data_IF_550573994888
#
_entry.id   IF_550573994888
#
_cell.length_a   1.000
_cell.length_b   1.000
_cell.length_c   1.000
_cell.angle_alpha   90.00
_cell.angle_beta   90.00
_cell.angle_gamma   90.00
#
_symmetry.space_group_name_H-M   'P 1'
#
loop_
_entity.id
_entity.type
_entity.pdbx_description
1 polymer ?
#
# COMPACT_ATOMS: atom_id res chain seq x y z
N UNK A 1 8.63 23.83 11.83
CA UNK A 1 8.39 23.01 10.54
C UNK A 1 7.17 22.11 11.00
N UNK A 2 6.44 22.08 9.71
CA UNK A 2 5.34 20.50 10.07
C UNK A 2 6.26 19.76 9.44
N UNK A 3 6.41 18.66 10.15
CA UNK A 3 6.84 17.54 9.52
C UNK A 3 5.52 17.01 8.54
N UNK A 4 5.90 17.01 7.52
CA UNK A 4 5.00 16.31 6.42
C UNK A 4 5.58 14.83 6.76
N UNK A 5 4.24 14.29 6.70
CA UNK A 5 4.48 12.91 6.94
C UNK A 5 4.60 12.41 4.83
N UNK A 6 5.02 13.42 3.98
CA UNK A 6 4.66 12.84 2.70
C UNK A 6 5.44 14.30 2.47
N UNK A 7 6.71 14.34 1.66
CA UNK A 7 6.99 15.64 1.00
C UNK A 7 7.55 15.56 -0.50
N UNK A 8 7.34 16.71 -1.34
CA UNK A 8 7.22 16.05 -2.67
C UNK A 8 8.45 15.97 -3.30
N UNK A 9 9.61 16.46 -1.99
CA UNK A 9 11.18 16.47 -2.55
C UNK A 9 11.62 14.55 -2.55
N UNK A 10 10.85 14.19 -2.14
CA UNK A 10 11.36 12.62 -1.83
C UNK A 10 10.13 11.84 -3.04
N UNK A 11 10.93 10.38 -3.68
CA UNK A 11 10.10 10.12 -4.67
C UNK A 11 9.51 8.83 -3.75
N UNK A 12 8.19 8.37 -4.72
CA UNK A 12 7.42 7.43 -3.81
C UNK A 12 7.94 6.82 -3.00
N UNK A 13 8.96 6.15 -3.31
CA UNK A 13 9.46 5.14 -2.22
C UNK A 13 10.25 4.88 -1.19
N UNK A 14 10.83 6.77 -0.82
CA UNK A 14 10.73 7.58 -0.18
C UNK A 14 9.54 7.49 0.93
N UNK A 15 8.64 8.38 0.53
CA UNK A 15 7.59 8.30 0.85
C UNK A 15 6.79 7.36 1.41
N UNK A 16 6.42 5.71 0.81
CA UNK A 16 5.97 4.99 1.22
C UNK A 16 6.96 4.36 2.49
N UNK A 17 7.97 4.25 2.47
CA UNK A 17 9.40 4.05 3.70
C UNK A 17 8.78 4.84 4.88
N UNK A 18 9.28 6.27 4.91
CA UNK A 18 8.56 7.15 5.55
C UNK A 18 7.36 6.95 6.05
N UNK A 19 6.35 6.76 5.98
CA UNK A 19 5.12 6.85 6.00
C UNK A 19 5.05 5.58 7.38
N UNK A 20 5.42 4.23 6.54
CA UNK A 20 5.14 3.03 7.36
C UNK A 20 6.32 3.00 8.39
N UNK A 21 7.28 3.86 8.38
CA UNK A 21 8.18 3.93 9.91
C UNK A 21 7.20 4.61 10.94
N UNK A 22 6.99 5.92 10.23
CA UNK A 22 6.24 6.55 11.32
C UNK A 22 4.78 5.84 11.86
N UNK A 23 4.06 4.63 11.32
CA UNK A 23 3.53 4.02 11.88
C UNK A 23 3.97 2.77 12.29
N UNK A 24 5.09 2.34 12.47
CA UNK A 24 6.10 1.73 12.78
C UNK A 24 5.28 -0.25 12.26
N UNK A 25 5.16 -0.14 10.94
CA UNK A 25 4.40 -0.77 10.17
C UNK A 25 5.50 -1.73 9.43
N UNK A 26 6.35 -1.93 9.91
CA UNK A 26 8.27 -2.44 9.65
C UNK A 26 7.87 -3.64 8.47
N UNK A 27 7.34 -4.63 9.33
CA UNK A 27 7.42 -5.58 8.03
C UNK A 27 6.43 -5.58 7.03
N UNK A 28 5.29 -4.75 6.84
CA UNK A 28 4.66 -4.78 5.71
C UNK A 28 5.33 -3.29 4.50
N UNK A 29 6.49 -2.86 5.38
CA UNK A 29 7.08 -1.79 4.21
C UNK A 29 8.40 -2.90 3.88
N UNK A 30 8.98 -3.83 4.36
CA UNK A 30 9.57 -5.10 4.32
C UNK A 30 8.93 -5.52 3.05
N UNK A 31 7.76 -5.81 3.35
CA UNK A 31 6.73 -6.80 2.04
C UNK A 31 6.50 -6.30 1.04
N UNK A 32 5.97 -4.59 1.15
CA UNK A 32 6.25 -4.24 0.07
C UNK A 32 7.36 -3.58 -0.49
N UNK A 33 8.60 -3.60 -0.75
CA UNK A 33 9.89 -3.62 -1.14
C UNK A 33 10.12 -4.57 -1.78
N UNK A 34 9.69 -6.06 -1.73
CA UNK A 34 10.22 -7.09 -2.10
C UNK A 34 9.02 -7.03 -3.16
N UNK A 35 7.73 -7.68 -2.74
CA UNK A 35 6.76 -6.96 -3.68
C UNK A 35 7.38 -6.53 -5.29
N UNK A 36 7.13 -4.91 -4.15
CA UNK A 36 7.74 -4.34 -5.40
C UNK A 36 9.25 -4.49 -6.81
N UNK A 37 10.03 -4.93 -5.93
CA UNK A 37 10.89 -5.31 -6.80
C UNK A 37 10.96 -6.77 -7.61
N UNK A 38 10.03 -7.48 -7.09
CA UNK A 38 9.56 -8.49 -7.60
C UNK A 38 8.66 -8.32 -9.33
N UNK A 39 7.71 -7.35 -8.97
CA UNK A 39 6.83 -6.66 -9.57
C UNK A 39 7.33 -6.05 -11.14
N UNK A 40 8.54 -5.60 -10.71
CA UNK A 40 9.56 -5.34 -12.16
C UNK A 40 10.23 -6.44 -12.97
N UNK A 41 10.24 -7.57 -12.47
CA UNK A 41 10.61 -9.05 -12.82
C UNK A 41 9.22 -9.46 -13.78
N UNK A 42 8.34 -9.29 -13.48
CA UNK A 42 7.21 -9.86 -13.50
C UNK A 42 6.33 -8.65 -14.77
N UNK A 43 6.42 -7.57 -15.01
CA UNK A 43 6.41 -6.73 -15.74
C UNK A 43 7.16 -7.15 -17.02
N UNK A 44 8.41 -7.33 -17.22
CA UNK A 44 9.37 -7.35 -18.15
C UNK A 44 9.27 -8.75 -18.91
N UNK A 45 9.02 -9.84 -17.82
CA UNK A 45 8.23 -10.97 -18.26
C UNK A 45 7.32 -11.02 -19.09
N UNK A 46 6.12 -10.43 -18.78
CA UNK A 46 5.14 -10.13 -19.53
C UNK A 46 4.82 -9.27 -20.14
N UNK A 47 5.74 -8.13 -20.77
CA UNK A 47 5.41 -7.02 -21.22
C UNK A 47 4.37 -6.01 -20.96
N UNK A 48 4.46 -5.97 -20.21
CA UNK A 48 3.34 -4.82 -19.42
C UNK A 48 4.09 -3.65 -18.49
N UNK A 49 3.76 -2.63 -18.25
CA UNK A 49 4.53 -0.95 -17.60
C UNK A 49 5.14 -1.41 -16.51
N UNK A 50 6.38 -1.90 -16.18
CA UNK A 50 7.37 -1.79 -15.35
C UNK A 50 6.84 -0.71 -14.10
N UNK A 51 6.87 0.56 -14.63
CA UNK A 51 6.77 1.99 -13.51
C UNK A 51 5.34 1.45 -13.07
N UNK A 52 4.45 1.24 -13.62
CA UNK A 52 2.78 0.78 -13.42
C UNK A 52 2.67 -0.09 -12.25
N UNK A 53 3.26 -1.52 -12.74
CA UNK A 53 3.71 -2.48 -11.33
C UNK A 53 4.28 -2.10 -10.27
N UNK A 54 5.31 -1.42 -10.31
CA UNK A 54 6.16 -1.09 -9.29
C UNK A 54 5.78 0.10 -8.65
N UNK A 55 4.86 0.83 -8.91
CA UNK A 55 4.41 2.17 -7.81
C UNK A 55 2.87 1.07 -6.99
N UNK A 56 2.35 0.72 -8.23
CA UNK A 56 1.04 -0.49 -7.61
C UNK A 56 1.83 -1.24 -6.22
N UNK A 57 2.71 -1.79 -6.91
CA UNK A 57 3.44 -2.71 -5.44
C UNK A 57 3.80 -2.33 -4.10
N UNK A 58 4.05 -1.06 -4.27
CA UNK A 58 4.84 0.12 -3.54
C UNK A 58 3.50 0.18 -2.36
N UNK A 59 2.79 0.80 -3.03
CA UNK A 59 1.30 1.17 -1.96
C UNK A 59 0.33 0.00 -1.76
N UNK A 60 0.28 -1.05 -2.75
CA UNK A 60 -0.73 -1.72 -2.28
C UNK A 60 -0.78 -2.40 -0.77
N UNK A 61 -0.46 -2.51 -0.20
CA UNK A 61 -0.67 -2.92 0.95
C UNK A 61 -0.59 -1.19 2.74
N UNK A 62 -0.85 -0.43 1.72
CA UNK A 62 -0.71 1.01 2.21
C UNK A 62 -1.72 1.12 4.21
N UNK A 63 -2.51 0.82 3.98
CA UNK A 63 -3.44 0.78 4.78
C UNK A 63 -3.45 -0.37 6.05
N UNK A 64 -2.22 -0.92 5.90
CA UNK A 64 -1.48 -1.41 6.91
C UNK A 64 -1.53 -0.77 8.29
N UNK A 65 -1.62 0.70 8.00
CA UNK A 65 -1.31 1.78 9.07
C UNK A 65 -2.94 1.92 10.14
N UNK A 66 -3.89 1.60 9.67
CA UNK A 66 -4.73 1.53 10.03
C UNK A 66 -5.73 0.28 10.60
N UNK A 67 -6.56 0.31 11.58
CA UNK A 67 -6.97 -1.15 12.04
C UNK A 67 -8.13 -1.69 10.67
N UNK A 68 -8.48 -3.04 10.78
CA UNK A 68 -9.16 -3.67 10.44
C UNK A 68 -10.92 -3.21 10.27
N UNK A 69 -11.21 -2.38 11.26
CA UNK A 69 -12.62 -1.98 11.54
C UNK A 69 -12.47 -0.51 10.58
N UNK A 70 -10.99 -0.09 10.98
CA UNK A 70 -10.97 1.47 10.51
C UNK A 70 -11.14 1.43 9.00
N UNK A 71 -10.27 0.12 8.17
CA UNK A 71 -10.76 -0.22 6.53
C UNK A 71 -12.16 -0.48 6.26
N UNK A 72 -12.69 -1.12 6.85
CA UNK A 72 -14.38 -1.86 6.74
C UNK A 72 -15.39 0.10 6.84
N UNK A 73 -14.75 1.08 7.56
CA UNK A 73 -15.59 1.86 7.83
C UNK A 73 -15.21 2.42 6.93
N UNK A 74 -13.98 2.93 6.25
CA UNK A 74 -13.72 3.92 5.33
C UNK A 74 -14.14 2.80 3.97
N UNK A 75 -14.41 1.92 3.66
CA UNK A 75 -15.16 1.05 2.04
C UNK A 75 -16.72 1.58 2.53
N UNK A 76 -16.79 1.58 3.54
CA UNK A 76 -18.68 1.47 3.67
C UNK A 76 -19.22 3.62 3.56
N UNK A 77 -18.20 3.92 3.91
CA UNK A 77 -17.85 5.65 3.57
C UNK A 77 -18.27 6.21 2.68
N UNK A 78 -16.96 5.84 1.37
CA UNK A 78 -17.07 5.70 0.03
C UNK A 78 -17.67 4.71 -0.57
N UNK A 79 -18.58 3.83 -0.44
CA UNK A 79 -20.00 3.11 -0.91
C UNK A 79 -19.54 2.03 -1.56
N UNK A 80 -18.63 1.25 -1.01
CA UNK A 80 -17.54 0.13 -1.86
C UNK A 80 -18.70 -0.95 -1.46
N UNK A 81 -18.58 -1.41 -2.60
CA UNK A 81 -19.40 -2.79 -3.04
C UNK A 81 -18.96 -4.01 -1.88
N UNK A 82 -18.89 -4.51 -0.63
CA UNK A 82 -18.17 -5.38 -0.40
C UNK A 82 -18.07 -6.61 0.03
N UNK A 83 -17.33 -7.16 -0.75
CA UNK A 83 -17.39 -9.45 -0.46
C UNK A 83 -17.58 -9.59 0.77
N UNK A 84 -18.32 -10.81 0.89
CA UNK A 84 -18.61 -11.70 1.85
C UNK A 84 -17.37 -11.63 2.57
N UNK A 85 -16.30 -11.83 1.78
CA UNK A 85 -14.68 -12.30 2.08
C UNK A 85 -14.63 -11.25 2.88
N UNK A 86 -14.40 -10.03 2.49
CA UNK A 86 -13.89 -9.03 2.66
C UNK A 86 -14.46 -8.37 4.49
N UNK A 87 -15.92 -8.90 4.39
CA UNK A 87 -16.45 -8.68 5.51
C UNK A 87 -16.11 -9.95 6.68
N UNK A 88 -15.85 -10.78 6.20
CA UNK A 88 -15.19 -11.97 7.20
C UNK A 88 -13.70 -11.65 7.31
N UNK A 89 -13.15 -11.25 6.58
CA UNK A 89 -11.57 -11.35 6.54
C UNK A 89 -10.68 -9.51 5.73
N UNK A 90 -11.48 -8.15 6.84
CA UNK A 90 -11.32 -7.05 6.40
C UNK A 90 -9.83 -6.80 6.45
N UNK A 91 -8.76 -7.52 6.16
CA UNK A 91 -7.09 -7.12 5.92
C UNK A 91 -7.50 -7.82 4.29
N UNK A 92 -8.20 -8.25 3.94
CA UNK A 92 -8.30 -8.34 2.41
C UNK A 92 -8.95 -6.88 1.39
N UNK A 93 -9.44 -6.07 2.84
CA UNK A 93 -9.12 -4.11 2.14
C UNK A 93 -7.56 -3.92 2.29
N UNK A 94 -7.19 -3.62 1.00
CA UNK A 94 -6.13 -2.57 0.78
C UNK A 94 -6.10 -1.25 1.10
#
# INVERSE_FOLDING_TARGET
MMDYLISPDLSLKENVCQFFDTYQCIHTKEHSLKVANESLKLAHRFGVDPQKCYQAALLHDISAVISHNQMMEIALQNAWTIDPSEKKYPFLLH
#
